data_IF_618988687046
#
_entry.id   IF_618988687046
#
_cell.length_a   1.000
_cell.length_b   1.000
_cell.length_c   1.000
_cell.angle_alpha   90.00
_cell.angle_beta   90.00
_cell.angle_gamma   90.00
#
_symmetry.space_group_name_H-M   'P 1'
#
loop_
_entity.id
_entity.type
_entity.pdbx_description
1 polymer ?
#
# COMPACT_ATOMS: atom_id res chain seq x y z
N UNK A 1 -0.21 12.52 21.05
CA UNK A 1 -0.26 13.30 19.24
C UNK A 1 0.88 12.29 18.75
N UNK A 2 0.87 11.90 17.80
CA UNK A 2 1.81 11.26 16.70
C UNK A 2 1.76 12.72 15.55
N UNK A 3 3.32 13.18 15.36
CA UNK A 3 2.95 14.37 14.49
C UNK A 3 2.96 14.30 12.70
N UNK A 4 1.61 14.76 12.30
CA UNK A 4 1.90 14.33 10.73
C UNK A 4 2.93 14.87 9.76
N UNK A 5 3.91 13.41 9.66
CA UNK A 5 4.54 13.81 8.66
C UNK A 5 4.25 13.33 7.80
N UNK A 6 4.18 14.67 6.72
CA UNK A 6 3.96 13.76 5.02
C UNK A 6 5.31 14.17 4.58
N UNK A 7 5.82 12.54 5.01
CA UNK A 7 7.04 12.28 4.45
C UNK A 7 7.43 12.24 2.74
N UNK A 8 8.40 13.33 2.57
CA UNK A 8 8.53 13.35 0.99
C UNK A 8 9.12 12.00 0.46
N UNK A 9 8.59 11.71 -0.54
CA UNK A 9 8.93 10.71 -1.12
C UNK A 9 10.62 11.11 -1.60
N UNK A 10 11.12 9.49 -0.94
CA UNK A 10 12.69 9.28 -1.38
C UNK A 10 12.86 9.25 -3.17
N UNK A 11 14.33 9.02 -3.19
CA UNK A 11 14.60 8.78 -4.84
C UNK A 11 13.48 7.74 -5.54
N UNK A 12 13.28 6.26 -4.36
CA UNK A 12 12.50 5.77 -4.99
C UNK A 12 11.18 5.72 -5.59
N UNK A 13 10.30 6.50 -4.99
CA UNK A 13 9.49 7.18 -4.89
C UNK A 13 8.51 6.95 -3.93
N UNK A 14 8.88 5.69 -2.70
CA UNK A 14 8.08 5.24 -1.64
C UNK A 14 8.34 6.52 -0.40
N UNK A 15 7.10 6.46 0.71
CA UNK A 15 7.65 7.20 1.32
C UNK A 15 8.35 6.88 2.60
N UNK A 16 9.51 7.65 3.05
CA UNK A 16 10.85 7.01 4.08
C UNK A 16 9.68 6.31 5.41
N UNK A 17 8.88 6.75 5.78
CA UNK A 17 8.16 6.17 6.65
C UNK A 17 7.92 4.46 6.33
N UNK A 18 7.61 4.06 5.46
CA UNK A 18 7.29 3.11 5.25
C UNK A 18 7.87 1.87 5.32
N UNK A 19 9.11 2.18 5.21
CA UNK A 19 10.44 1.23 5.39
C UNK A 19 10.25 0.08 5.74
N UNK A 20 9.67 0.20 7.20
CA UNK A 20 9.54 -0.59 8.33
C UNK A 20 8.46 -2.00 7.64
N UNK A 21 7.50 -1.78 6.54
CA UNK A 21 6.91 -2.69 5.81
C UNK A 21 7.13 -3.59 5.06
N UNK A 22 8.32 -3.44 4.99
CA UNK A 22 9.42 -3.84 3.69
C UNK A 22 10.85 -4.52 4.05
N UNK A 23 11.01 -5.51 5.54
CA UNK A 23 12.34 -6.11 5.80
C UNK A 23 12.71 -7.16 5.33
N UNK A 24 11.68 -7.64 4.11
CA UNK A 24 12.51 -8.72 3.63
C UNK A 24 13.47 -8.34 2.16
N UNK A 25 13.34 -6.72 1.61
CA UNK A 25 13.53 -6.30 0.64
C UNK A 25 14.41 -4.81 0.98
N UNK A 26 15.49 -4.80 -0.26
CA UNK A 26 16.53 -3.59 -0.13
C UNK A 26 15.73 -2.44 -0.23
N UNK A 27 15.00 -1.34 0.36
CA UNK A 27 14.09 -0.36 0.21
C UNK A 27 14.74 0.72 -0.58
N UNK A 28 16.07 0.80 -0.30
CA UNK A 28 16.67 1.26 -1.33
C UNK A 28 16.79 1.43 -2.83
N UNK A 29 16.62 -0.47 -3.22
CA UNK A 29 16.39 -0.43 -4.79
C UNK A 29 14.92 -0.54 -5.63
N UNK A 30 13.86 -0.71 -4.05
CA UNK A 30 12.53 -1.00 -4.79
C UNK A 30 12.60 0.65 -5.24
N UNK A 31 11.11 0.57 -6.31
CA UNK A 31 10.50 1.30 -7.10
C UNK A 31 8.88 1.07 -7.24
N UNK A 32 8.26 2.21 -7.44
CA UNK A 32 6.81 2.17 -7.15
C UNK A 32 6.32 0.65 -8.38
N UNK A 33 6.50 1.29 -9.98
CA UNK A 33 5.81 0.28 -10.59
C UNK A 33 6.42 -1.34 -10.89
N UNK A 34 7.76 -1.79 -10.26
CA UNK A 34 8.37 -2.81 -10.44
C UNK A 34 7.88 -4.04 -9.32
N UNK A 35 7.66 -2.99 -7.73
CA UNK A 35 7.15 -3.50 -6.71
C UNK A 35 5.94 -3.63 -6.14
N UNK A 36 4.97 -2.70 -7.06
CA UNK A 36 3.64 -2.44 -7.40
C UNK A 36 2.78 -3.62 -6.61
N UNK A 37 2.63 -4.97 -6.56
CA UNK A 37 2.13 -5.58 -5.81
C UNK A 37 2.22 -5.68 -4.55
N UNK A 38 3.78 -6.17 -4.30
CA UNK A 38 4.30 -6.12 -2.51
C UNK A 38 3.77 -4.40 -2.28
N UNK A 39 4.03 -3.61 -2.61
CA UNK A 39 3.56 -2.35 -2.24
C UNK A 39 1.91 -2.20 -1.88
N UNK A 40 1.56 -3.04 -2.78
CA UNK A 40 -0.24 -2.59 -2.86
C UNK A 40 -0.41 -3.56 -1.18
N UNK A 41 0.02 -5.01 -1.03
CA UNK A 41 0.03 -5.49 -0.63
C UNK A 41 0.25 -5.02 1.25
N UNK A 42 1.76 -4.67 0.92
CA UNK A 42 1.51 -4.28 2.70
C UNK A 42 1.27 -2.72 3.22
N UNK A 43 1.03 -2.18 2.16
CA UNK A 43 0.20 -1.09 2.46
C UNK A 43 -1.00 -1.27 3.22
N UNK A 44 -1.95 -2.01 2.02
CA UNK A 44 -3.39 -2.03 2.17
C UNK A 44 -3.70 -2.77 3.86
N UNK A 45 -2.52 -3.98 4.05
CA UNK A 45 -2.82 -4.96 5.18
C UNK A 45 -2.02 -4.14 6.84
N UNK A 46 -0.76 -3.41 6.52
CA UNK A 46 -0.37 -3.02 7.50
C UNK A 46 -0.36 -1.35 7.40
N UNK A 47 -0.32 -0.66 6.33
CA UNK A 47 -0.03 0.44 6.48
C UNK A 47 -0.93 1.84 7.19
N UNK A 48 -0.40 3.04 7.94
CA UNK A 48 -0.92 3.79 8.28
C UNK A 48 -2.29 4.95 6.98
N UNK A 49 -3.19 5.33 7.91
CA UNK A 49 -3.85 6.32 7.20
C UNK A 49 -2.89 7.16 5.74
N UNK A 50 -1.48 7.81 6.46
CA UNK A 50 -0.87 8.68 5.80
C UNK A 50 -0.62 8.01 4.64
N UNK A 51 0.16 6.83 4.62
CA UNK A 51 0.65 5.59 3.64
C UNK A 51 -0.61 5.53 2.83
N UNK A 52 -1.89 5.00 3.14
CA UNK A 52 -2.99 4.59 2.34
C UNK A 52 -3.05 5.73 1.80
N UNK A 53 -3.39 7.11 2.03
CA UNK A 53 -3.28 8.31 1.10
C UNK A 53 -2.55 8.30 0.25
N UNK A 54 -1.68 8.10 0.45
CA UNK A 54 -0.27 8.17 -0.64
C UNK A 54 -0.53 7.11 -1.47
N UNK A 55 -0.36 5.75 -1.13
CA UNK A 55 -0.57 4.85 -2.36
C UNK A 55 -2.23 5.09 -3.00
N UNK A 56 -3.10 5.55 -2.71
CA UNK A 56 -4.34 6.33 -3.60
C UNK A 56 -3.92 7.15 -4.53
N UNK A 57 -3.29 8.25 -3.58
CA UNK A 57 -2.56 8.99 -5.06
C UNK A 57 -1.81 8.50 -6.02
N UNK A 58 -0.45 7.70 -5.56
CA UNK A 58 0.42 6.88 -6.21
C UNK A 58 -0.56 6.23 -7.62
N UNK A 59 -1.16 4.61 -7.41
CA UNK A 59 -1.77 4.13 -8.10
C UNK A 59 -2.92 4.59 -8.53
N UNK A 60 -3.69 4.86 -7.96
CA UNK A 60 -5.46 5.12 -7.89
C UNK A 60 -6.08 4.24 -7.75
N UNK A 61 -7.28 4.84 -7.38
CA UNK A 61 -8.10 3.73 -6.95
C UNK A 61 -8.69 2.57 -7.93
N UNK A 62 -8.42 2.62 -9.18
CA UNK A 62 -9.03 2.01 -10.35
C UNK A 62 -7.96 0.37 -9.95
N UNK A 63 -6.58 1.11 -9.78
CA UNK A 63 -5.60 0.32 -10.05
C UNK A 63 -5.76 -0.84 -9.08
N UNK A 64 -5.74 -0.03 -7.56
CA UNK A 64 -5.77 -0.72 -6.31
C UNK A 64 -7.16 -1.95 -6.37
N UNK A 65 -8.32 -1.34 -6.21
CA UNK A 65 -9.30 -2.17 -6.35
C UNK A 65 -9.41 -3.58 -7.51
N UNK A 66 -8.34 -3.01 -8.53
CA UNK A 66 -8.28 -4.10 -9.23
C UNK A 66 -7.92 -4.85 -8.35
N UNK A 67 -6.34 -4.79 -8.49
CA UNK A 67 -5.66 -6.39 -7.36
C UNK A 67 -6.02 -6.59 -6.34
N UNK A 68 -6.71 -5.76 -5.55
CA UNK A 68 -7.77 -6.09 -4.23
C UNK A 68 -8.84 -7.32 -4.99
N UNK A 69 -9.54 -7.34 -5.85
CA UNK A 69 -10.32 -7.86 -6.70
C UNK A 69 -9.63 -9.37 -7.00
N UNK A 70 -8.16 -9.05 -7.19
CA UNK A 70 -7.77 -10.55 -8.34
C UNK A 70 -7.08 -11.02 -6.92
N UNK A 71 -6.26 -10.49 -5.93
CA UNK A 71 -5.36 -11.04 -5.27
C UNK A 71 -5.84 -10.80 -3.48
N UNK A 72 -6.48 -9.52 -3.35
CA UNK A 72 -6.77 -9.74 -1.84
C UNK A 72 -7.38 -10.60 -0.74
N UNK A 73 -7.90 -12.02 -1.51
CA UNK A 73 -8.22 -12.90 -0.44
C UNK A 73 -7.27 -13.69 -0.25
N UNK A 74 -6.05 -13.54 -1.19
CA UNK A 74 -5.23 -14.77 -1.02
C UNK A 74 -3.80 -14.07 -0.15
N UNK A 75 -4.00 -12.81 -0.66
CA UNK A 75 -2.85 -12.29 -0.21
C UNK A 75 -3.13 -10.90 1.75
N UNK A 76 -4.12 -10.52 1.66
CA UNK A 76 -4.11 -10.09 2.60
C UNK A 76 -4.98 -10.78 3.95
N UNK A 77 -5.13 -10.47 4.95
CA UNK A 77 -6.36 -11.46 6.13
C UNK A 77 -7.27 -11.25 5.54
N UNK A 78 -8.17 -11.92 5.95
CA UNK A 78 -9.72 -12.23 5.34
C UNK A 78 -10.47 -11.02 5.95
N UNK A 79 -9.90 -10.32 7.13
CA UNK A 79 -10.75 -9.16 7.64
C UNK A 79 -10.27 -7.66 7.14
N UNK A 80 -9.25 -7.64 6.55
CA UNK A 80 -8.36 -6.43 5.68
C UNK A 80 -8.98 -6.62 4.34
N UNK A 81 -9.19 -8.01 3.66
CA UNK A 81 -9.29 -8.05 2.32
C UNK A 81 -10.98 -8.05 2.55
N UNK A 82 -12.09 -8.41 3.32
CA UNK A 82 -13.31 -7.78 3.42
C UNK A 82 -13.55 -6.00 3.47
N UNK A 83 -12.73 -5.69 4.36
CA UNK A 83 -12.67 -4.09 4.56
C UNK A 83 -12.50 -3.49 3.21
N UNK A 84 -11.70 -3.79 2.56
CA UNK A 84 -11.10 -3.20 1.08
C UNK A 84 -11.97 -3.48 0.57
N UNK A 85 -12.67 -4.66 0.14
CA UNK A 85 -13.58 -4.82 -0.69
C UNK A 85 -14.88 -3.90 -0.77
N UNK A 86 -15.53 -4.22 0.56
CA UNK A 86 -16.31 -3.35 1.18
C UNK A 86 -16.47 -1.36 0.21
N UNK A 87 -14.79 -1.33 0.79
CA UNK A 87 -14.52 0.21 0.45
C UNK A 87 -14.53 0.96 -0.79
N UNK A 88 -14.16 -0.86 -1.80
CA UNK A 88 -14.40 -0.54 -3.15
C UNK A 88 -15.42 -0.54 -3.57
N UNK A 89 -16.31 -1.19 -3.30
CA UNK A 89 -17.78 -1.84 -3.86
C UNK A 89 -17.37 -3.24 -4.73
N UNK A 90 -16.63 -3.95 -4.08
CA UNK A 90 -16.09 -4.86 -5.11
C UNK A 90 -17.43 -5.93 -4.28
N UNK A 91 -18.24 -6.11 -5.45
CA UNK A 91 -19.25 -7.69 -5.16
C UNK A 91 -18.06 -9.00 -5.23
#
# INVERSE_FOLDING_TARGET
MKPRIETPPLANGLPADSQWLFPEYDFGLMNTEQFAGVIIERVLERGSIAQTRWLLGCYGKRRIAAWVRRYGYRRLSHKVSEYWRWVFGIK
#
